data_IF_335958302369
#
_entry.id   IF_335958302369
#
_cell.length_a   1.000
_cell.length_b   1.000
_cell.length_c   1.000
_cell.angle_alpha   90.00
_cell.angle_beta   90.00
_cell.angle_gamma   90.00
#
_symmetry.space_group_name_H-M   'P 1'
#
loop_
_entity.id
_entity.type
_entity.pdbx_description
1 polymer ?
#
# COMPACT_ATOMS: atom_id res chain seq x y z
N UNK A 1 10.14 61.38 -22.96
CA UNK A 1 8.75 60.89 -23.09
C UNK A 1 8.51 59.66 -23.08
N UNK A 2 8.51 58.94 -21.26
CA UNK A 2 8.56 57.48 -21.26
C UNK A 2 6.83 57.33 -21.23
N UNK A 3 6.64 56.08 -22.54
CA UNK A 3 5.36 55.31 -22.11
C UNK A 3 5.28 54.27 -21.26
N UNK A 4 4.22 54.42 -20.33
CA UNK A 4 3.87 53.47 -19.39
C UNK A 4 3.09 52.33 -20.36
N UNK A 5 3.62 50.86 -20.07
CA UNK A 5 2.66 49.98 -20.66
C UNK A 5 1.76 49.28 -19.56
N UNK A 6 0.33 49.68 -19.76
CA UNK A 6 -0.69 49.29 -19.04
C UNK A 6 -0.74 47.76 -19.29
N UNK A 7 -1.00 46.88 -18.56
CA UNK A 7 -1.21 45.85 -18.02
C UNK A 7 -2.87 45.98 -17.64
N UNK A 8 -3.75 45.26 -18.50
CA UNK A 8 -5.16 45.28 -17.87
C UNK A 8 -5.71 44.08 -17.18
N UNK A 9 -6.03 44.14 -16.00
CA UNK A 9 -6.44 42.67 -15.15
C UNK A 9 -7.77 41.57 -16.05
N UNK A 10 -7.54 40.52 -15.87
CA UNK A 10 -8.53 39.54 -16.42
C UNK A 10 -9.74 39.30 -15.71
N UNK A 11 -10.72 39.67 -15.75
CA UNK A 11 -11.92 39.41 -14.52
C UNK A 11 -12.00 38.10 -14.88
N UNK A 12 -11.93 37.32 -13.36
CA UNK A 12 -12.58 36.18 -13.25
C UNK A 12 -13.44 36.03 -13.10
N UNK A 13 -14.32 34.99 -14.05
CA UNK A 13 -16.00 34.87 -14.53
C UNK A 13 -15.91 33.85 -13.47
N UNK A 14 -16.48 33.93 -12.50
CA UNK A 14 -17.64 33.18 -11.30
C UNK A 14 -18.91 32.61 -12.08
N UNK A 15 -19.12 31.71 -12.92
CA UNK A 15 -20.61 31.11 -13.01
C UNK A 15 -21.06 31.21 -11.81
N UNK A 16 -22.43 31.24 -11.96
CA UNK A 16 -23.66 31.17 -10.79
C UNK A 16 -24.76 30.49 -11.04
N UNK A 17 -24.56 29.34 -10.81
CA UNK A 17 -25.46 27.95 -10.79
C UNK A 17 -27.06 28.80 -10.81
N UNK A 18 -27.77 29.10 -11.33
CA UNK A 18 -28.92 29.49 -10.88
C UNK A 18 -29.41 28.31 -11.45
N UNK A 19 -30.91 27.93 -10.66
CA UNK A 19 -31.89 27.12 -10.81
C UNK A 19 -31.92 25.26 -10.67
N UNK A 20 -32.16 25.58 -9.52
CA UNK A 20 -32.47 23.66 -9.18
C UNK A 20 -34.16 23.78 -9.21
N UNK A 21 -34.68 23.09 -10.56
CA UNK A 21 -35.97 22.84 -10.74
C UNK A 21 -36.34 21.35 -9.81
N UNK A 22 -36.93 21.57 -8.50
CA UNK A 22 -37.65 20.65 -8.11
C UNK A 22 -38.95 19.30 -9.04
N UNK A 23 -38.19 18.39 -8.98
CA UNK A 23 -38.61 17.04 -9.47
C UNK A 23 -39.83 16.23 -8.49
N UNK A 24 -41.08 15.90 -8.88
CA UNK A 24 -42.40 15.72 -8.12
C UNK A 24 -42.06 14.22 -7.70
N UNK A 25 -42.38 13.98 -6.64
CA UNK A 25 -41.97 12.78 -5.52
C UNK A 25 -43.05 11.57 -6.29
N UNK A 26 -43.09 10.83 -6.92
CA UNK A 26 -43.95 9.55 -6.94
C UNK A 26 -42.94 8.63 -7.31
N UNK A 27 -43.36 6.83 -6.56
CA UNK A 27 -43.31 6.12 -5.95
C UNK A 27 -42.07 5.66 -7.00
N UNK A 28 -40.86 5.17 -6.31
CA UNK A 28 -40.53 3.62 -6.12
C UNK A 28 -39.42 3.23 -5.36
N UNK A 29 -39.56 2.46 -3.72
CA UNK A 29 -38.93 2.02 -2.89
C UNK A 29 -37.89 1.31 -3.27
N UNK A 30 -36.69 2.07 -3.47
CA UNK A 30 -35.57 0.79 -3.49
C UNK A 30 -34.78 1.36 -2.36
N UNK A 31 -34.37 0.58 -1.20
CA UNK A 31 -33.68 1.03 -0.39
C UNK A 31 -32.29 1.48 -0.76
N UNK A 32 -31.90 2.54 -0.63
CA UNK A 32 -30.27 3.07 -0.36
C UNK A 32 -29.58 2.07 -0.53
N UNK A 33 -28.91 2.05 -1.54
CA UNK A 33 -27.66 0.86 -1.09
C UNK A 33 -26.93 1.54 -0.20
N UNK A 34 -26.57 1.01 1.49
CA UNK A 34 -25.96 1.63 2.16
C UNK A 34 -24.85 2.14 2.12
N UNK A 35 -24.34 3.29 2.93
CA UNK A 35 -23.07 4.25 2.46
C UNK A 35 -21.70 2.96 2.28
N UNK A 36 -21.18 2.44 1.31
CA UNK A 36 -20.41 1.97 0.90
C UNK A 36 -19.24 2.24 2.01
N UNK A 37 -18.97 1.86 2.83
CA UNK A 37 -17.90 1.44 3.36
C UNK A 37 -16.38 2.00 3.01
N UNK A 38 -16.06 3.15 2.53
CA UNK A 38 -14.69 3.65 2.66
C UNK A 38 -13.74 2.69 3.11
N UNK A 39 -13.57 1.77 2.12
CA UNK A 39 -12.31 0.44 2.86
C UNK A 39 -11.34 1.64 3.83
N UNK A 40 -11.25 1.33 5.15
CA UNK A 40 -10.66 2.60 5.94
C UNK A 40 -9.34 1.34 5.42
N UNK A 41 -8.38 2.11 5.19
CA UNK A 41 -6.77 1.88 4.84
C UNK A 41 -6.58 1.50 6.13
N UNK A 42 -6.33 -0.14 5.94
CA UNK A 42 -6.22 -0.74 7.46
C UNK A 42 -4.39 -0.36 7.30
N UNK A 43 -3.74 0.03 8.81
CA UNK A 43 -2.98 0.50 8.89
C UNK A 43 -1.58 -0.41 8.70
N UNK A 44 -0.70 -0.04 7.56
CA UNK A 44 0.01 -1.36 7.19
C UNK A 44 0.80 -1.69 8.66
N UNK A 45 0.30 -3.09 8.58
CA UNK A 45 0.74 -3.00 9.69
C UNK A 45 2.43 -3.42 9.45
N UNK A 46 3.29 -2.50 9.85
CA UNK A 46 4.55 -2.21 10.00
C UNK A 46 5.04 -3.37 9.93
N UNK A 47 6.12 -4.28 8.74
CA UNK A 47 6.62 -5.57 8.91
C UNK A 47 8.11 -5.02 9.78
N UNK A 48 8.64 -5.84 10.34
CA UNK A 48 9.91 -6.30 10.90
C UNK A 48 11.06 -5.92 9.83
N UNK A 49 12.26 -5.30 10.42
CA UNK A 49 13.44 -5.15 9.52
C UNK A 49 13.87 -6.00 8.95
N UNK A 50 13.64 -7.77 9.72
CA UNK A 50 14.13 -9.06 9.28
C UNK A 50 13.10 -9.32 8.59
N UNK A 51 11.79 -8.96 8.62
CA UNK A 51 10.41 -9.98 7.34
C UNK A 51 10.79 -8.77 5.93
N UNK A 52 11.13 -7.84 6.35
CA UNK A 52 11.46 -6.46 4.77
C UNK A 52 12.76 -7.43 4.32
N UNK A 53 14.10 -7.68 4.85
CA UNK A 53 14.80 -7.83 4.90
C UNK A 53 14.85 -9.11 3.94
N UNK A 54 14.25 -10.27 4.18
CA UNK A 54 13.38 -11.40 3.87
C UNK A 54 12.62 -11.60 2.17
N UNK A 55 11.89 -10.67 2.18
CA UNK A 55 11.41 -10.04 1.12
C UNK A 55 12.40 -9.69 -0.44
N UNK A 56 13.77 -9.34 0.49
CA UNK A 56 14.68 -9.12 -1.09
C UNK A 56 15.82 -10.46 -0.66
N UNK A 57 15.49 -11.33 0.17
CA UNK A 57 16.46 -12.89 0.39
C UNK A 57 16.41 -13.42 -1.43
N UNK A 58 17.36 -13.65 -2.06
CA UNK A 58 18.01 -14.20 -3.11
C UNK A 58 17.84 -15.77 -3.06
N UNK A 59 17.52 -16.18 -4.52
CA UNK A 59 16.24 -17.29 -5.38
C UNK A 59 18.22 -18.16 -5.60
N UNK A 60 18.79 -19.72 -5.59
CA UNK A 60 20.02 -19.81 -5.90
C UNK A 60 19.83 -21.13 -6.38
N UNK A 61 20.80 -21.75 -6.87
CA UNK A 61 21.05 -23.43 -6.94
C UNK A 61 20.85 -24.11 -5.33
N UNK A 62 20.02 -25.20 -5.52
CA UNK A 62 19.91 -26.59 -4.45
C UNK A 62 21.14 -26.16 -3.33
N UNK A 63 21.03 -25.95 -2.23
CA UNK A 63 22.37 -25.99 -1.09
C UNK A 63 21.90 -26.60 0.10
N UNK A 64 21.94 -27.08 0.92
CA UNK A 64 21.65 -27.80 2.14
C UNK A 64 21.47 -26.68 3.12
N UNK A 65 20.10 -26.75 4.10
CA UNK A 65 19.49 -25.75 4.38
C UNK A 65 20.38 -25.63 5.91
N UNK A 66 20.65 -24.75 6.49
CA UNK A 66 21.78 -24.45 7.75
C UNK A 66 20.97 -25.43 8.91
N UNK A 67 19.52 -24.75 8.92
CA UNK A 67 18.33 -25.36 10.04
C UNK A 67 18.10 -27.04 10.19
N UNK A 68 17.34 -27.16 9.17
CA UNK A 68 17.32 -28.83 8.89
C UNK A 68 17.54 -29.58 7.55
N UNK A 69 18.47 -29.41 7.31
CA UNK A 69 20.02 -30.16 6.24
C UNK A 69 19.21 -30.31 5.17
N UNK A 70 17.65 -30.05 4.77
CA UNK A 70 17.05 -30.64 3.43
C UNK A 70 17.89 -29.04 2.53
N UNK A 71 17.33 -29.76 1.10
CA UNK A 71 17.97 -28.65 0.18
C UNK A 71 16.91 -27.47 -0.04
N UNK A 72 17.74 -26.50 -0.05
CA UNK A 72 17.00 -25.09 0.24
C UNK A 72 17.24 -24.07 -1.19
N UNK A 73 16.40 -23.57 -1.61
CA UNK A 73 17.07 -22.74 -2.75
C UNK A 73 17.11 -21.11 -2.07
N UNK A 74 16.65 -20.69 -1.61
CA UNK A 74 16.56 -19.58 -0.40
C UNK A 74 17.89 -18.75 0.29
N UNK A 75 18.29 -17.93 0.47
CA UNK A 75 19.58 -17.69 0.59
C UNK A 75 19.11 -16.31 2.14
N UNK A 76 19.67 -17.07 3.10
CA UNK A 76 19.19 -15.66 4.26
C UNK A 76 20.01 -14.45 3.75
N UNK A 77 19.18 -13.26 4.27
CA UNK A 77 19.56 -11.70 3.47
C UNK A 77 20.51 -11.50 4.35
N UNK A 78 20.72 -12.12 5.59
CA UNK A 78 21.70 -11.34 6.68
C UNK A 78 23.40 -12.08 6.57
N UNK A 79 23.10 -13.17 6.32
CA UNK A 79 24.40 -14.26 6.11
C UNK A 79 24.85 -15.26 4.81
N UNK A 80 23.77 -14.96 3.98
CA UNK A 80 24.15 -15.91 2.68
C UNK A 80 23.75 -17.25 2.72
N UNK A 81 23.10 -17.75 3.35
CA UNK A 81 23.27 -19.03 4.11
C UNK A 81 21.85 -19.84 3.19
N UNK A 82 22.08 -20.98 2.50
CA UNK A 82 21.03 -22.06 1.99
C UNK A 82 20.26 -21.80 3.58
N UNK A 83 18.86 -21.77 3.37
CA UNK A 83 17.14 -21.44 4.11
C UNK A 83 15.81 -21.39 3.92
N UNK A 84 15.35 -22.29 4.09
CA UNK A 84 14.13 -22.23 4.15
C UNK A 84 13.22 -21.15 4.59
N UNK A 85 12.35 -20.11 4.29
CA UNK A 85 11.78 -18.84 4.89
C UNK A 85 10.86 -19.54 5.97
N UNK A 86 10.55 -20.82 6.14
CA UNK A 86 9.71 -21.47 7.31
C UNK A 86 10.99 -21.46 8.62
N UNK A 87 11.54 -22.20 8.31
CA UNK A 87 12.95 -22.40 9.16
C UNK A 87 13.62 -21.33 9.64
N UNK A 88 13.69 -20.36 8.99
CA UNK A 88 13.99 -19.14 9.26
C UNK A 88 13.10 -18.69 10.19
N UNK A 89 11.67 -18.46 9.92
CA UNK A 89 10.73 -18.11 10.38
C UNK A 89 10.54 -18.61 12.18
N UNK A 90 10.52 -19.61 12.18
CA UNK A 90 11.16 -20.87 13.54
C UNK A 90 11.61 -20.30 14.07
N UNK A 91 12.95 -20.56 13.93
CA UNK A 91 14.02 -19.90 14.66
C UNK A 91 14.33 -18.57 15.29
N UNK A 92 13.75 -17.52 13.93
CA UNK A 92 13.36 -16.49 15.30
C UNK A 92 12.06 -16.12 15.89
N UNK A 93 11.25 -16.96 15.55
CA UNK A 93 10.13 -17.31 16.71
C UNK A 93 10.85 -18.10 18.17
N UNK A 94 11.79 -18.81 18.23
CA UNK A 94 12.34 -19.53 18.70
C UNK A 94 13.34 -18.88 19.51
N UNK A 95 13.66 -17.48 19.03
CA UNK A 95 14.94 -16.62 19.65
C UNK A 95 13.92 -15.31 20.20
N UNK A 96 12.78 -15.51 19.96
CA UNK A 96 12.07 -14.24 20.61
C UNK A 96 11.76 -13.20 19.54
N UNK A 97 13.02 -13.20 18.33
CA UNK A 97 13.42 -12.27 17.43
C UNK A 97 11.90 -11.77 16.29
N UNK A 98 11.45 -10.64 16.22
CA UNK A 98 10.28 -10.50 15.39
C UNK A 98 10.43 -10.43 13.87
N UNK A 99 9.08 -11.36 13.93
CA UNK A 99 9.06 -11.50 12.14
C UNK A 99 7.69 -11.06 11.16
#
# INVERSE_FOLDING_TARGET
MRAATNRTPRRRVTRNCQGQQAIPADLDTTPAPEPVAKKTQTKKAYRTQRADDWAHATVGNPQPCFLCGNPALLRDPSNGRACHMTCAKQDATEKGEQW
#
